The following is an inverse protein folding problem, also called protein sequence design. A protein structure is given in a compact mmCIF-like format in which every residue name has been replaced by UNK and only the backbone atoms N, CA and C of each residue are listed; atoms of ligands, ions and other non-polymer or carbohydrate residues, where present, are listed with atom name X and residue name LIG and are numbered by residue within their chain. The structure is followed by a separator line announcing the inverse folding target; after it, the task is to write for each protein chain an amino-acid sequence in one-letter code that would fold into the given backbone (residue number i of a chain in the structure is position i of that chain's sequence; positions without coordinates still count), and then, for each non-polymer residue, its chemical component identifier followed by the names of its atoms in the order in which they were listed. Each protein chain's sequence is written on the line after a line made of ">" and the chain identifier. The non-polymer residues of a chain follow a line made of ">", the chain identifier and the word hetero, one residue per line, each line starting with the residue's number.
data_IF_367041174901
#
_entry.id   IF_367041174901
#
_cell.length_a   1.000
_cell.length_b   1.000
_cell.length_c   1.000
_cell.angle_alpha   90.00
_cell.angle_beta   90.00
_cell.angle_gamma   90.00
#
_symmetry.space_group_name_H-M   'P 1'
#
loop_
_entity.id
_entity.type
_entity.pdbx_description
1 polymer ?
#
# COMPACT_ATOMS: atom_id res chain seq x y z
N UNK A 1 -3.67 -9.71 7.66
CA UNK A 1 -2.97 -11.17 8.02
C UNK A 1 -1.91 -10.81 7.93
N UNK A 2 -0.64 -10.83 9.08
CA UNK A 2 0.67 -10.52 8.48
C UNK A 2 1.66 -11.50 9.09
N UNK A 3 3.03 -11.71 8.37
CA UNK A 3 3.80 -12.30 9.23
C UNK A 3 5.06 -12.35 9.06
N UNK A 4 6.51 -11.78 10.29
CA UNK A 4 7.27 -11.31 10.52
C UNK A 4 7.47 -9.69 9.28
N UNK A 5 6.45 -8.92 9.57
CA UNK A 5 6.53 -7.66 8.68
C UNK A 5 7.73 -6.99 9.91
N UNK A 6 8.75 -6.69 9.98
CA UNK A 6 9.79 -5.72 10.40
C UNK A 6 9.54 -4.22 10.33
N UNK A 7 8.96 -3.98 9.22
CA UNK A 7 9.09 -2.39 8.60
C UNK A 7 8.14 -1.98 8.61
N UNK A 8 7.08 -2.11 8.08
CA UNK A 8 5.75 -1.55 8.02
C UNK A 8 4.78 -1.99 9.20
N UNK A 9 4.97 -2.60 9.90
CA UNK A 9 3.60 -2.80 10.88
C UNK A 9 3.92 -2.15 12.43
N UNK A 10 5.08 -1.46 12.72
CA UNK A 10 5.03 -0.42 13.51
C UNK A 10 4.26 0.91 13.11
N UNK A 11 4.90 1.60 11.91
CA UNK A 11 3.98 2.74 11.41
C UNK A 11 2.84 2.14 10.94
N UNK A 12 2.18 0.95 10.10
CA UNK A 12 0.85 0.67 10.11
C UNK A 12 0.18 1.00 11.53
N UNK A 13 0.41 0.07 12.46
CA UNK A 13 -0.09 0.62 14.06
C UNK A 13 -0.06 1.62 14.11
N UNK A 14 0.94 2.27 14.29
CA UNK A 14 0.70 3.82 15.15
C UNK A 14 0.23 4.82 14.10
N UNK A 15 -0.04 4.73 12.92
CA UNK A 15 -1.27 5.27 11.79
C UNK A 15 -2.30 4.89 12.13
N UNK A 16 -3.13 3.40 12.21
CA UNK A 16 -4.40 3.33 12.60
C UNK A 16 -4.83 3.08 14.09
N UNK A 17 -3.98 2.91 14.90
CA UNK A 17 -3.96 3.29 16.44
C UNK A 17 -4.44 4.77 16.59
N UNK A 18 -3.85 6.01 15.21
CA UNK A 18 -4.19 7.24 15.95
C UNK A 18 -5.43 8.18 15.05
N UNK A 19 -5.75 7.09 13.76
CA UNK A 19 -6.50 7.38 13.28
C UNK A 19 -8.40 6.37 13.82
N UNK A 20 -8.01 5.22 14.14
CA UNK A 20 -9.21 4.83 14.67
C UNK A 20 -9.52 4.41 15.74
N UNK A 21 -8.14 4.52 16.68
CA UNK A 21 -8.54 3.80 18.60
C UNK A 21 -7.44 3.03 17.91
N UNK A 22 -6.88 2.03 19.05
CA UNK A 22 -5.98 0.98 18.79
C UNK A 22 -7.18 -0.23 19.24
N UNK A 23 -8.15 0.38 20.18
CA UNK A 23 -8.92 -0.88 20.33
C UNK A 23 -9.93 -1.50 18.83
N UNK A 24 -10.33 -0.68 18.54
CA UNK A 24 -10.55 -0.84 16.63
C UNK A 24 -9.74 -1.64 15.97
N UNK A 25 -8.70 -1.67 16.56
CA UNK A 25 -7.50 -2.25 15.56
C UNK A 25 -7.89 -3.98 16.09
N UNK A 26 -7.50 -5.03 14.61
CA UNK A 26 -7.69 -6.92 15.01
C UNK A 26 -6.60 -7.20 14.66
N UNK A 27 -5.36 -7.54 14.59
CA UNK A 27 -4.14 -8.05 13.85
C UNK A 27 -3.83 -9.36 13.91
N UNK A 28 -3.90 -9.77 12.81
CA UNK A 28 -3.97 -11.62 12.28
C UNK A 28 -2.20 -11.62 12.38
N UNK A 29 -1.77 -12.57 13.56
CA UNK A 29 -0.39 -12.93 13.21
C UNK A 29 -0.25 -14.58 12.59
N UNK A 30 0.00 -14.34 11.10
CA UNK A 30 0.16 -15.73 10.74
C UNK A 30 1.73 -16.33 10.92
N UNK A 31 2.25 -16.77 12.73
CA UNK A 31 2.84 -17.56 13.03
C UNK A 31 4.19 -17.07 13.10
N UNK A 32 4.24 -15.49 13.28
CA UNK A 32 6.10 -14.66 12.95
C UNK A 32 7.25 -15.08 14.15
N UNK A 33 7.93 -15.68 13.71
CA UNK A 33 9.42 -16.25 14.33
C UNK A 33 10.27 -14.81 14.84
N UNK A 34 10.15 -13.18 14.42
CA UNK A 34 10.98 -12.34 14.31
C UNK A 34 10.50 -11.80 15.93
N UNK A 35 11.22 -11.97 16.71
CA UNK A 35 11.05 -11.21 18.42
C UNK A 35 10.82 -10.44 18.13
N UNK A 36 11.54 -9.14 16.87
CA UNK A 36 11.02 -7.85 17.09
C UNK A 36 9.58 -7.74 16.83
N UNK A 37 9.19 -8.41 15.84
CA UNK A 37 7.98 -8.19 15.32
C UNK A 37 6.84 -8.89 16.52
N UNK A 38 6.85 -9.86 17.01
CA UNK A 38 6.35 -10.73 18.30
C UNK A 38 6.66 -9.25 19.39
N UNK A 39 7.36 -8.70 19.63
CA UNK A 39 7.77 -7.65 20.80
C UNK A 39 6.89 -6.32 20.11
N UNK A 40 6.54 -5.94 18.71
CA UNK A 40 5.81 -4.61 18.12
C UNK A 40 4.50 -5.45 18.55
N UNK A 41 3.70 -7.02 18.42
CA UNK A 41 2.61 -7.09 18.20
C UNK A 41 1.93 -7.19 19.79
N UNK A 42 3.13 -7.31 20.91
CA UNK A 42 2.69 -7.88 22.33
C UNK A 42 2.66 -6.07 22.65
N UNK A 43 3.27 -5.38 22.35
CA UNK A 43 3.03 -3.57 22.91
C UNK A 43 1.74 -3.33 22.13
N UNK A 44 1.20 -4.00 20.45
CA UNK A 44 0.25 -3.45 20.23
C UNK A 44 -1.06 -3.54 21.34
N UNK A 45 -0.74 -5.03 21.41
CA UNK A 45 -2.05 -5.65 22.21
C UNK A 45 -1.99 -4.86 23.86
N UNK A 46 -0.95 -4.71 24.48
CA UNK A 46 -0.81 -3.69 25.75
C UNK A 46 -1.20 -2.52 25.87
N UNK A 47 -1.63 -1.96 24.26
CA UNK A 47 -1.91 -0.71 23.92
C UNK A 47 -3.16 -0.43 23.48
N UNK A 48 -4.44 -1.65 23.64
CA UNK A 48 -5.22 -1.78 23.00
C UNK A 48 -6.16 -2.17 22.23
N UNK A 49 -5.08 -3.29 21.43
CA UNK A 49 -5.11 -3.52 19.93
C UNK A 49 -5.71 -5.56 20.06
N UNK A 50 -6.26 -5.86 19.48
CA UNK A 50 -6.41 -7.42 19.55
C UNK A 50 -5.70 -7.61 18.76
N UNK A 51 -4.76 -8.61 18.97
CA UNK A 51 -3.65 -9.34 18.25
C UNK A 51 -3.81 -10.95 18.27
N UNK A 52 -4.55 -11.30 16.98
CA UNK A 52 -5.02 -12.97 17.24
C UNK A 52 -3.66 -13.76 16.59
N UNK A 53 -3.57 -14.85 17.44
CA UNK A 53 -2.28 -15.59 17.54
C UNK A 53 -2.96 -16.84 16.70
N UNK A 54 -3.91 -17.05 16.46
CA UNK A 54 -4.63 -18.86 16.20
C UNK A 54 -4.42 -19.35 15.30
N UNK A 55 -4.08 -18.22 13.68
CA UNK A 55 -3.51 -18.41 12.72
C UNK A 55 -2.60 -18.86 12.20
N UNK A 56 -1.56 -19.58 12.30
CA UNK A 56 -0.23 -19.76 12.09
C UNK A 56 -0.17 -20.10 11.29
N UNK A 57 -0.79 -21.33 10.36
CA UNK A 57 -0.10 -22.20 9.44
C UNK A 57 -0.26 -21.60 7.96
N UNK A 58 0.59 -21.81 6.99
CA UNK A 58 0.55 -21.79 5.50
C UNK A 58 -1.42 -22.20 4.49
N UNK A 59 -1.65 -23.29 5.22
CA UNK A 59 -3.60 -23.28 4.79
C UNK A 59 -4.02 -21.95 5.44
N UNK A 60 -4.09 -22.02 6.56
CA UNK A 60 -5.20 -21.01 7.08
C UNK A 60 -4.30 -19.35 6.63
N UNK A 61 -3.28 -19.24 6.15
CA UNK A 61 -2.65 -18.06 4.92
C UNK A 61 -3.38 -17.78 3.97
N UNK A 62 -4.05 -19.26 3.06
CA UNK A 62 -4.35 -19.76 2.06
C UNK A 62 -5.85 -19.37 1.90
N UNK A 63 -6.54 -19.49 3.02
CA UNK A 63 -8.05 -19.55 3.64
C UNK A 63 -7.98 -17.94 4.46
N UNK A 64 -7.59 -17.40 4.73
CA UNK A 64 -7.43 -15.63 5.29
C UNK A 64 -8.90 -15.16 5.05
N UNK A 65 -9.07 -15.19 3.52
CA UNK A 65 -10.16 -14.32 3.46
C UNK A 65 -11.77 -15.12 4.29
N UNK A 66 -12.21 -16.37 4.12
CA UNK A 66 -12.78 -17.64 4.79
C UNK A 66 -12.92 -17.33 6.25
N UNK A 67 -11.92 -16.69 6.89
CA UNK A 67 -11.61 -16.95 7.83
C UNK A 67 -12.16 -15.66 8.57
N UNK A 68 -11.21 -14.72 7.95
CA UNK A 68 -11.45 -13.24 8.62
C UNK A 68 -13.33 -12.89 8.44
N UNK A 69 -13.69 -13.17 7.47
CA UNK A 69 -15.17 -13.05 6.95
C UNK A 69 -16.38 -13.91 8.43
N UNK A 70 -15.36 -15.12 8.63
CA UNK A 70 -16.27 -15.72 10.02
C UNK A 70 -16.12 -14.61 11.15
N UNK A 71 -14.90 -13.96 11.42
CA UNK A 71 -14.19 -13.29 12.34
C UNK A 71 -15.23 -11.90 12.35
N UNK A 72 -15.28 -11.11 11.36
CA UNK A 72 -16.29 -10.33 11.31
C UNK A 72 -17.83 -10.71 11.95
N UNK A 73 -18.15 -11.95 11.34
CA UNK A 73 -19.72 -12.36 11.26
C UNK A 73 -19.75 -12.39 12.73
N UNK A 74 -18.64 -12.71 13.05
CA UNK A 74 -18.70 -13.52 15.07
C UNK A 74 -19.02 -11.83 15.76
N UNK A 75 -18.19 -10.74 15.16
CA UNK A 75 -18.02 -9.44 15.92
C UNK A 75 -19.20 -9.25 15.66
N UNK A 76 -20.17 -9.02 14.73
CA UNK A 76 -21.79 -8.61 14.35
C UNK A 76 -22.52 -9.16 15.22
N UNK A 77 -22.66 -10.22 16.03
CA UNK A 77 -23.33 -10.31 17.14
C UNK A 77 -22.54 -10.09 18.38
N UNK A 78 -21.31 -10.00 18.65
CA UNK A 78 -20.99 -9.79 20.35
C UNK A 78 -20.69 -8.25 20.39
N UNK A 79 -20.06 -7.57 19.60
CA UNK A 79 -19.41 -6.12 19.37
C UNK A 79 -19.21 -5.41 17.94
N UNK A 80 -20.44 -4.55 17.57
CA UNK A 80 -20.55 -5.01 16.37
C UNK A 80 -20.07 -2.99 15.79
N UNK A 81 -19.15 -3.60 14.95
CA UNK A 81 -18.93 -1.77 14.39
C UNK A 81 -20.01 -1.70 13.23
N UNK A 82 -19.55 -0.07 12.90
CA UNK A 82 -19.93 0.14 11.59
C UNK A 82 -19.72 -0.15 10.37
N UNK A 83 -18.40 -0.16 10.20
CA UNK A 83 -17.60 -0.73 9.08
C UNK A 83 -16.42 -1.36 9.27
N UNK A 84 -15.90 -2.88 8.70
CA UNK A 84 -15.33 -3.30 8.76
C UNK A 84 -14.38 -2.97 7.74
N UNK A 85 -12.96 -2.55 8.06
CA UNK A 85 -12.01 -2.65 6.62
C UNK A 85 -11.22 -3.99 6.54
N UNK A 86 -10.81 -4.38 5.50
CA UNK A 86 -9.93 -5.36 5.25
C UNK A 86 -8.31 -4.78 4.83
N UNK A 87 -7.42 -4.58 5.70
CA UNK A 87 -5.98 -3.62 5.39
C UNK A 87 -5.04 -4.67 5.72
N UNK A 88 -3.86 -4.56 4.39
CA UNK A 88 -2.83 -5.09 4.47
C UNK A 88 -1.62 -4.27 5.42
N UNK A 89 -0.77 -4.81 6.24
CA UNK A 89 0.21 -4.21 6.52
C UNK A 89 1.08 -3.13 6.10
N UNK A 90 1.22 -2.67 4.31
CA UNK A 90 1.68 -1.54 3.54
C UNK A 90 0.48 -0.62 3.21
N UNK A 91 -0.84 -0.87 3.90
CA UNK A 91 -1.95 -0.08 3.62
C UNK A 91 -2.12 1.03 4.66
N UNK A 92 -2.07 1.96 4.09
CA UNK A 92 -2.73 3.34 5.37
C UNK A 92 -4.15 4.03 4.43
N UNK A 93 -4.83 3.89 4.88
CA UNK A 93 -6.26 4.54 4.86
C UNK A 93 -6.19 5.57 4.93
N UNK A 94 -7.06 6.26 3.88
CA UNK A 94 -7.11 7.58 3.67
C UNK A 94 -8.46 7.86 3.08
N UNK A 95 -8.86 9.19 2.77
CA UNK A 95 -10.37 9.40 1.85
C UNK A 95 -9.88 10.41 0.81
N UNK A 96 -10.83 10.62 0.19
CA UNK A 96 -11.00 11.25 -1.22
C UNK A 96 -11.89 12.73 -0.37
N UNK A 97 -11.94 13.63 -0.73
CA UNK A 97 -13.07 15.06 -0.24
C UNK A 97 -12.84 16.10 -1.29
N UNK A 98 -13.81 17.04 -1.73
CA UNK A 98 -13.76 18.03 -2.40
C UNK A 98 -12.40 18.84 -2.37
N UNK A 99 -11.55 19.06 -0.94
CA UNK A 99 -10.65 19.88 -0.84
C UNK A 99 -9.11 19.23 -1.58
N UNK A 100 -9.66 17.19 -1.66
CA UNK A 100 -8.22 16.67 -1.86
C UNK A 100 -8.11 15.66 -1.11
N UNK A 101 -6.95 14.79 -1.47
CA UNK A 101 -6.87 13.77 -0.25
C UNK A 101 -6.90 14.16 1.17
N UNK A 102 -7.61 13.64 2.38
CA UNK A 102 -7.24 13.76 4.04
C UNK A 102 -7.07 12.51 4.57
N UNK A 103 -6.25 12.52 5.36
CA UNK A 103 -5.73 11.26 6.51
C UNK A 103 -6.55 11.85 7.61
N UNK A 104 -7.37 12.25 8.24
CA UNK A 104 -7.95 12.66 9.27
C UNK A 104 -9.17 11.71 9.28
N UNK A 105 -9.05 11.82 10.52
CA UNK A 105 -10.49 10.54 11.05
C UNK A 105 -11.68 11.36 10.78
N UNK A 106 -11.91 12.88 10.83
CA UNK A 106 -13.27 13.18 11.02
C UNK A 106 -13.73 13.49 8.96
N UNK A 107 -12.75 13.77 8.57
CA UNK A 107 -12.86 13.36 6.87
C UNK A 107 -13.40 12.16 6.95
N UNK A 108 -12.75 11.11 6.96
CA UNK A 108 -13.07 9.37 6.45
C UNK A 108 -14.28 9.50 7.32
N UNK A 109 -15.15 9.45 8.38
CA UNK A 109 -16.37 9.33 8.98
C UNK A 109 -17.33 10.17 8.37
N UNK A 110 -17.01 11.57 7.67
CA UNK A 110 -18.33 12.20 6.98
C UNK A 110 -17.92 11.52 5.68
N UNK A 111 -17.15 11.20 4.94
CA UNK A 111 -17.38 10.31 3.79
C UNK A 111 -17.65 9.26 3.53
N UNK A 112 -17.89 8.15 5.12
CA UNK A 112 -18.28 6.89 5.20
C UNK A 112 -19.79 7.04 5.64
N UNK A 113 -20.68 8.45 6.60
CA UNK A 113 -21.21 8.77 6.61
C UNK A 113 -22.80 8.29 5.93
N UNK A 114 -23.02 8.52 4.38
CA UNK A 114 -24.16 7.52 3.57
C UNK A 114 -24.01 6.41 3.32
N UNK A 115 -22.91 5.64 3.91
CA UNK A 115 -22.90 4.07 3.73
C UNK A 115 -23.16 3.41 5.22
N UNK A 116 -23.48 4.25 6.28
CA UNK A 116 -23.92 3.78 7.44
C UNK A 116 -25.13 2.87 6.85
N UNK A 117 -25.36 1.56 7.41
CA UNK A 117 -26.13 0.67 7.81
C UNK A 117 -26.46 -0.01 5.69
N UNK A 118 -25.53 0.37 4.90
CA UNK A 118 -25.65 0.00 3.53
C UNK A 118 -25.32 -1.57 3.71
N UNK A 119 -26.33 -2.27 2.93
CA UNK A 119 -26.50 -3.51 2.23
C UNK A 119 -25.51 -4.01 1.36
N UNK A 120 -24.58 -3.41 0.36
CA UNK A 120 -24.59 -4.01 -0.43
C UNK A 120 -22.54 -3.73 0.16
N UNK A 121 -22.03 -4.51 -0.94
CA UNK A 121 -20.23 -4.50 -0.95
C UNK A 121 -19.83 -2.98 -0.93
N UNK A 122 -19.45 -2.17 0.26
CA UNK A 122 -18.01 -0.84 -0.08
C UNK A 122 -17.42 -1.56 -0.57
N UNK A 123 -16.53 -0.68 -2.04
CA UNK A 123 -15.50 -0.78 -2.27
C UNK A 123 -14.74 0.75 -2.61
N UNK A 124 -13.29 -0.06 -2.17
CA UNK A 124 -11.90 0.98 -2.17
C UNK A 124 -11.28 0.82 -3.72
N UNK A 125 -11.58 1.43 -4.68
CA UNK A 125 -11.72 1.66 -6.07
C UNK A 125 -10.05 2.64 -6.25
N UNK A 126 -9.65 3.65 -5.49
CA UNK A 126 -8.07 3.75 -5.80
C UNK A 126 -7.25 3.55 -4.70
N UNK A 127 -6.28 3.84 -4.78
CA UNK A 127 -5.11 3.30 -4.38
C UNK A 127 -3.78 3.93 -4.67
N UNK A 128 -2.62 3.98 -3.88
CA UNK A 128 -1.69 5.34 -4.17
C UNK A 128 -0.50 4.57 -4.19
N UNK A 129 -0.39 3.82 -4.76
CA UNK A 129 1.44 3.17 -4.96
C UNK A 129 2.52 4.16 -5.12
N UNK A 130 2.87 3.90 -3.65
CA UNK A 130 4.50 4.62 -3.29
C UNK A 130 5.42 4.31 -4.38
N UNK A 131 6.23 5.60 -4.45
CA UNK A 131 7.61 4.88 -5.36
C UNK A 131 8.57 5.00 -4.11
N UNK A 132 9.39 3.88 -4.35
CA UNK A 132 10.83 3.11 -3.60
C UNK A 132 11.72 3.83 -3.71
N UNK A 133 11.83 4.68 -4.65
CA UNK A 133 13.12 4.89 -5.39
C UNK A 133 13.13 6.53 -5.02
N UNK A 134 12.04 7.85 -4.85
CA UNK A 134 11.14 8.79 -4.88
C UNK A 134 10.05 8.81 -3.51
N UNK A 135 10.62 8.14 -2.15
CA UNK A 135 9.69 8.54 -0.81
C UNK A 135 8.39 9.38 -1.15
N UNK A 136 8.25 10.21 -1.56
CA UNK A 136 7.20 11.47 -1.22
C UNK A 136 6.22 11.30 -2.51
N UNK A 137 6.45 10.08 -3.62
CA UNK A 137 5.65 9.92 -4.74
C UNK A 137 4.71 9.03 -5.06
N UNK A 138 3.92 9.13 -5.06
CA UNK A 138 2.95 7.90 -5.48
C UNK A 138 2.04 8.21 -7.10
N UNK A 139 1.70 7.13 -7.43
CA UNK A 139 0.91 6.72 -8.43
C UNK A 139 -0.46 6.38 -8.52
N UNK A 140 -1.33 6.89 -9.05
CA UNK A 140 -2.91 6.27 -8.84
C UNK A 140 -3.24 5.26 -9.81
N UNK A 141 -3.91 4.37 -9.00
CA UNK A 141 -4.12 2.79 -9.55
C UNK A 141 -5.50 2.60 -9.37
N UNK A 142 -6.54 1.83 -10.48
CA UNK A 142 -7.73 1.62 -9.94
C UNK A 142 -7.96 0.15 -10.75
N UNK A 143 -6.74 -1.12 -10.15
CA UNK A 143 -6.27 -2.02 -10.51
C UNK A 143 -7.26 -2.61 -8.99
N UNK A 144 -7.82 -3.60 -9.18
CA UNK A 144 -8.43 -4.63 -8.43
C UNK A 144 -8.96 -3.69 -7.05
N UNK A 145 -9.93 -3.56 -6.94
CA UNK A 145 -10.65 -2.61 -5.76
C UNK A 145 -10.47 -3.65 -4.55
N UNK A 146 -10.45 -3.15 -3.56
CA UNK A 146 -10.42 -3.85 -2.11
C UNK A 146 -11.81 -3.57 -1.50
N UNK A 147 -11.88 -4.62 -1.05
CA UNK A 147 -13.78 -4.89 -0.47
C UNK A 147 -13.99 -4.47 0.95
N UNK A 148 -14.88 -3.85 1.54
CA UNK A 148 -15.00 -3.25 3.13
C UNK A 148 -16.58 -3.98 3.44
N UNK A 149 -17.03 -3.39 4.18
CA UNK A 149 -18.37 -4.18 4.90
C UNK A 149 -19.23 -3.10 5.68
N UNK A 150 -19.90 -2.68 5.66
CA UNK A 150 -20.89 -1.80 6.85
C UNK A 150 -21.89 -3.35 7.94
N UNK A 151 -21.87 -2.82 8.60
CA UNK A 151 -22.36 -3.82 9.64
C UNK A 151 -23.12 -4.54 9.78
N UNK A 152 -23.14 -5.95 9.74
CA UNK A 152 -23.65 -7.04 9.28
C UNK A 152 -24.00 -7.37 7.94
N UNK A 153 -23.35 -6.89 6.55
CA UNK A 153 -23.35 -7.17 5.75
C UNK A 153 -22.25 -8.62 5.47
N UNK A 154 -20.99 -8.80 6.13
CA UNK A 154 -20.36 -9.48 5.48
C UNK A 154 -20.69 -11.50 5.52
N UNK A 155 -20.67 -11.61 4.03
CA UNK A 155 -21.02 -12.90 4.19
C UNK A 155 -19.82 -13.62 3.76
N UNK A 156 -18.75 -13.04 2.68
CA UNK A 156 -17.47 -14.04 2.15
C UNK A 156 -16.64 -12.96 1.53
N UNK A 157 -15.32 -13.66 1.60
CA UNK A 157 -14.40 -12.90 1.12
C UNK A 157 -13.38 -13.59 0.32
N UNK A 158 -13.11 -13.53 -0.72
CA UNK A 158 -11.79 -14.14 -1.33
C UNK A 158 -10.14 -13.57 -0.67
N UNK A 159 -8.80 -14.49 -1.19
CA UNK A 159 -7.84 -14.36 0.02
C UNK A 159 -6.94 -12.99 -0.19
N UNK A 160 -7.55 -12.17 -1.30
CA UNK A 160 -7.11 -10.99 -1.24
C UNK A 160 -7.88 -9.52 -1.26
N UNK A 161 -9.32 -10.15 -0.89
CA UNK A 161 -10.44 -9.01 -0.35
C UNK A 161 -10.82 -8.22 -1.22
N UNK A 162 -10.49 -8.57 -2.97
CA UNK A 162 -10.53 -8.23 -3.68
C UNK A 162 -12.33 -8.10 -4.35
N UNK A 163 -12.79 -9.40 -4.01
CA UNK A 163 -14.10 -10.19 -3.99
C UNK A 163 -14.72 -10.44 -2.58
N UNK A 164 -15.93 -10.30 -2.76
CA UNK A 164 -16.60 -9.97 -1.78
C UNK A 164 -18.32 -10.85 -1.82
N UNK A 165 -18.95 -10.92 -0.96
CA UNK A 165 -20.35 -10.86 -1.01
C UNK A 165 -20.91 -10.48 0.14
N UNK A 166 -22.47 -10.17 0.34
CA UNK A 166 -22.78 -9.38 0.91
C UNK A 166 -23.79 -10.39 1.33
N UNK A 167 -24.46 -10.23 2.82
CA UNK A 167 -25.79 -11.50 2.98
C UNK A 167 -26.92 -10.60 2.67
N UNK A 168 -26.93 -9.18 2.78
CA UNK A 168 -27.94 -8.04 3.02
C UNK A 168 -28.37 -7.57 1.47
N UNK A 169 -27.43 -7.63 0.53
CA UNK A 169 -27.54 -6.80 -0.87
C UNK A 169 -26.96 -7.92 -1.86
N UNK A 170 -27.27 -7.86 -2.96
CA UNK A 170 -26.38 -7.94 -3.98
C UNK A 170 -25.42 -7.25 -4.87
N UNK A 171 -25.69 -5.78 -4.45
CA UNK A 171 -24.96 -4.55 -5.12
C UNK A 171 -23.16 -4.44 -4.98
N UNK A 172 -22.70 -3.45 -5.14
CA UNK A 172 -21.35 -3.00 -5.13
C UNK A 172 -21.75 -1.33 -5.28
N UNK A 173 -20.96 -0.72 -3.90
CA UNK A 173 -20.69 0.50 -3.96
C UNK A 173 -19.18 0.98 -3.76
N UNK A 174 -19.12 2.29 -4.47
CA UNK A 174 -17.66 2.60 -4.73
C UNK A 174 -17.89 3.83 -4.14
N UNK A 175 -16.91 3.92 -2.95
CA UNK A 175 -16.69 4.82 -2.30
C UNK A 175 -15.43 5.92 -2.45
N UNK A 176 -15.38 7.21 -1.48
CA UNK A 176 -14.58 8.10 -1.74
C UNK A 176 -13.37 7.78 -0.54
N UNK A 177 -13.52 6.57 -0.02
CA UNK A 177 -12.19 6.12 0.67
C UNK A 177 -11.36 5.51 -0.55
N UNK A 178 -9.81 5.71 0.42
CA UNK A 178 -8.53 5.22 -0.47
C UNK A 178 -7.40 4.71 0.20
N UNK A 179 -6.53 4.48 0.02
CA UNK A 179 -5.33 3.61 0.74
C UNK A 179 -4.25 3.84 -0.21
N UNK A 180 -3.53 4.69 1.02
CA UNK A 180 -1.88 4.36 0.14
C UNK A 180 -1.30 3.24 0.57
N UNK A 181 -0.80 2.52 -0.54
CA UNK A 181 -0.12 0.96 -0.44
C UNK A 181 1.52 0.96 -1.19
N UNK A 182 1.89 0.62 0.29
CA UNK A 182 3.55 0.37 0.05
C UNK A 182 4.36 -0.75 -0.04
N UNK A 183 3.48 -1.07 -1.24
CA UNK A 183 3.73 -2.57 -2.23
C UNK A 183 5.03 -3.22 -2.41
N UNK A 184 5.73 -1.55 -2.88
CA UNK A 184 7.35 -1.56 -3.69
C UNK A 184 7.84 -0.98 -2.29
N UNK A 185 8.92 -1.99 -1.81
CA UNK A 185 9.64 -1.37 -1.41
C UNK A 185 11.31 -1.09 -1.80
N UNK A 186 12.47 -0.90 -1.77
CA UNK A 186 13.64 -0.99 -2.20
C UNK A 186 14.20 -1.89 -2.40
N UNK A 187 15.06 -2.09 -3.74
CA UNK A 187 14.86 -3.33 -4.68
C UNK A 187 15.21 -4.98 -3.81
N UNK A 188 16.28 -4.60 -2.88
CA UNK A 188 16.73 -5.76 -1.62
C UNK A 188 15.91 -6.04 -1.03
N UNK A 189 14.76 -5.33 -0.17
CA UNK A 189 13.92 -5.45 0.64
C UNK A 189 12.54 -5.83 0.12
N UNK A 190 12.75 -5.23 -1.11
CA UNK A 190 10.93 -5.90 -2.03
C UNK A 190 10.81 -7.80 -2.72
N UNK A 191 12.79 -8.30 -3.22
CA UNK A 191 12.87 -9.27 -3.38
C UNK A 191 12.85 -10.14 -1.70
N UNK A 192 12.80 -9.46 -0.81
CA UNK A 192 13.00 -10.05 0.16
C UNK A 192 11.37 -10.62 0.67
N UNK A 193 10.68 -9.36 0.29
CA UNK A 193 9.28 -9.69 0.32
C UNK A 193 8.74 -10.53 -0.54
N UNK A 194 8.87 -10.41 -1.60
CA UNK A 194 8.50 -11.08 -2.66
C UNK A 194 8.67 -13.17 -2.06
N UNK A 195 10.05 -13.38 -1.84
CA UNK A 195 10.55 -14.35 -1.85
C UNK A 195 10.03 -14.99 -0.35
N UNK A 196 9.67 -14.18 0.33
CA UNK A 196 9.01 -14.67 2.17
C UNK A 196 7.37 -15.02 1.23
N UNK A 197 6.69 -14.44 0.19
CA UNK A 197 5.41 -14.65 0.37
C UNK A 197 5.25 -15.81 -0.65
N UNK A 198 6.14 -16.01 -1.86
CA UNK A 198 6.11 -17.42 -2.71
C UNK A 198 6.55 -18.66 -1.83
N UNK A 199 7.17 -18.78 -0.70
CA UNK A 199 8.13 -19.62 0.17
C UNK A 199 6.94 -20.14 0.94
N UNK A 200 5.55 -19.71 0.72
CA UNK A 200 4.45 -20.87 1.12
C UNK A 200 4.00 -21.74 -0.20
N UNK A 201 4.15 -21.47 -1.49
CA UNK A 201 3.95 -22.29 -2.56
C UNK A 201 4.91 -23.22 -3.52
N UNK A 202 6.42 -22.66 -3.03
CA UNK A 202 7.43 -22.65 -4.31
C UNK A 202 8.50 -22.64 -2.89
N UNK A 203 9.60 -23.67 -3.34
CA UNK A 203 10.97 -24.58 -2.28
C UNK A 203 12.05 -24.31 -3.14
N UNK A 204 12.01 -24.07 -4.63
CA UNK A 204 13.08 -24.21 -5.39
C UNK A 204 12.78 -22.74 -5.82
N UNK A 205 13.73 -21.88 -5.85
CA UNK A 205 13.87 -20.25 -6.32
C UNK A 205 15.29 -20.31 -7.50
N UNK A 206 15.27 -21.19 -8.14
CA UNK A 206 15.85 -21.35 -9.43
C UNK A 206 15.44 -20.89 -10.49
N UNK A 207 15.80 -20.09 -10.94
CA UNK A 207 15.72 -19.46 -12.65
C UNK A 207 14.82 -20.06 -13.49
N UNK A 208 14.77 -21.05 -13.01
CA UNK A 208 13.95 -21.90 -13.99
C UNK A 208 12.72 -22.21 -13.56
N UNK A 209 12.53 -22.56 -12.26
CA UNK A 209 11.77 -22.99 -11.73
C UNK A 209 10.65 -22.05 -11.18
N UNK A 210 11.04 -20.82 -10.57
CA UNK A 210 10.71 -19.24 -11.06
C UNK A 210 9.42 -19.13 -11.76
N UNK A 211 10.16 -19.40 -13.62
CA UNK A 211 9.76 -19.12 -14.50
C UNK A 211 8.75 -20.20 -14.75
N UNK A 212 8.58 -21.32 -14.24
CA UNK A 212 8.22 -22.34 -14.55
C UNK A 212 6.64 -21.98 -13.69
N UNK A 213 6.93 -21.19 -12.42
CA UNK A 213 5.98 -20.94 -11.76
C UNK A 213 4.88 -19.99 -12.68
N UNK A 214 5.67 -18.58 -12.83
CA UNK A 214 5.28 -17.41 -13.15
C UNK A 214 4.35 -17.92 -14.68
N UNK A 215 4.61 -18.89 -15.48
CA UNK A 215 3.70 -19.25 -16.52
C UNK A 215 2.09 -19.88 -16.14
N UNK A 216 2.34 -20.38 -14.69
CA UNK A 216 1.00 -20.73 -14.31
C UNK A 216 0.15 -20.22 -13.59
N UNK A 217 0.15 -18.91 -13.85
CA UNK A 217 -0.79 -17.80 -13.01
C UNK A 217 -1.19 -18.19 -11.98
N UNK A 218 -0.62 -18.87 -11.18
CA UNK A 218 -0.80 -19.39 -9.56
C UNK A 218 -1.11 -18.31 -8.12
N UNK A 219 -1.17 -19.04 -7.21
CA UNK A 219 -0.82 -17.83 -6.23
C UNK A 219 -0.35 -17.05 -6.07
N UNK A 220 0.07 -15.82 -5.93
CA UNK A 220 1.07 -15.09 -5.47
C UNK A 220 2.11 -14.92 -7.00
N UNK A 221 1.87 -15.35 -7.96
CA UNK A 221 3.01 -15.38 -9.45
C UNK A 221 3.53 -14.33 -9.82
N UNK A 222 3.15 -13.09 -9.26
CA UNK A 222 3.66 -11.96 -9.47
C UNK A 222 4.96 -11.57 -8.60
N UNK A 223 5.08 -12.42 -7.52
CA UNK A 223 6.24 -12.52 -6.54
C UNK A 223 7.51 -13.23 -7.38
N UNK A 224 6.80 -14.01 -8.27
CA UNK A 224 7.85 -15.18 -9.15
C UNK A 224 8.22 -13.85 -9.99
N UNK A 225 7.43 -12.69 -10.44
CA UNK A 225 7.94 -12.29 -11.68
C UNK A 225 9.00 -10.81 -11.28
N UNK A 226 8.72 -9.95 -9.83
CA UNK A 226 9.37 -9.48 -8.78
C UNK A 226 11.20 -10.16 -8.25
N UNK A 227 10.98 -11.50 -8.30
CA UNK A 227 12.49 -12.33 -8.11
C UNK A 227 12.84 -12.97 -9.73
N UNK A 228 12.59 -12.38 -10.60
CA UNK A 228 13.10 -12.81 -11.83
C UNK A 228 13.42 -11.34 -12.23
N UNK A 229 12.95 -10.08 -11.99
CA UNK A 229 13.31 -8.78 -12.42
C UNK A 229 14.79 -8.58 -11.94
N UNK A 230 15.51 -7.80 -12.71
CA UNK A 230 16.75 -7.22 -12.81
C UNK A 230 16.72 -6.36 -11.66
N UNK A 231 17.85 -5.16 -11.08
CA UNK A 231 17.58 -4.05 -10.44
C UNK A 231 17.74 -3.30 -11.48
N UNK A 232 18.20 -3.16 -12.40
CA UNK A 232 18.19 -1.93 -13.09
C UNK A 232 16.53 -1.68 -13.87
N UNK A 233 16.13 -2.66 -14.04
CA UNK A 233 14.84 -3.01 -15.02
C UNK A 233 13.57 -2.11 -13.56
N UNK A 234 13.91 -3.02 -12.73
CA UNK A 234 12.99 -2.77 -11.11
C UNK A 234 13.25 -1.05 -10.89
N UNK A 235 14.59 -0.74 -10.97
CA UNK A 235 14.56 1.03 -10.52
C UNK A 235 14.12 1.94 -11.74
N UNK A 236 14.46 1.28 -13.31
CA UNK A 236 14.23 2.05 -13.96
C UNK A 236 12.40 2.59 -14.34
N UNK A 237 11.79 1.46 -13.59
CA UNK A 237 10.17 2.01 -13.91
C UNK A 237 9.62 2.53 -12.93
N UNK A 238 10.58 2.93 -11.71
CA UNK A 238 10.46 4.06 -10.60
C UNK A 238 10.81 5.44 -11.06
N UNK A 239 11.44 5.90 -12.46
CA UNK A 239 12.11 6.96 -12.57
C UNK A 239 11.67 7.29 -13.74
N UNK A 240 10.61 6.82 -14.08
CA UNK A 240 9.53 7.35 -14.98
C UNK A 240 9.04 8.45 -14.20
N UNK A 241 9.13 9.36 -15.29
CA UNK A 241 7.95 10.54 -14.35
C UNK A 241 6.81 11.13 -14.98
N UNK A 242 6.12 10.55 -15.14
CA UNK A 242 4.75 10.20 -15.44
C UNK A 242 4.16 9.44 -14.54
N UNK A 243 3.10 9.94 -14.16
CA UNK A 243 2.05 9.49 -13.44
C UNK A 243 2.28 9.55 -11.83
N UNK A 244 3.42 9.86 -11.61
CA UNK A 244 3.62 10.27 -10.12
C UNK A 244 3.19 11.48 -9.25
N UNK A 245 2.18 11.71 -8.25
CA UNK A 245 1.81 12.61 -7.48
C UNK A 245 2.83 13.18 -5.91
N UNK A 246 2.79 13.90 -5.95
CA UNK A 246 2.91 13.95 -4.52
C UNK A 246 1.37 13.90 -2.95
N UNK A 247 1.91 12.95 -1.95
CA UNK A 247 0.75 13.09 -1.59
C UNK A 247 0.95 13.59 -0.14
N UNK A 248 1.24 14.86 0.19
CA UNK A 248 1.48 16.26 1.14
C UNK A 248 0.80 15.48 2.56
N UNK A 249 -1.02 14.94 2.02
CA UNK A 249 -1.54 15.16 3.94
C UNK A 249 -1.25 13.48 4.25
N UNK A 250 -0.58 12.69 3.39
CA UNK A 250 -0.01 11.37 4.22
C UNK A 250 1.50 11.91 5.27
N UNK A 251 1.90 12.44 3.94
CA UNK A 251 3.56 13.13 4.70
C UNK A 251 3.13 13.45 6.07
N UNK A 252 2.25 14.84 6.07
CA UNK A 252 1.92 15.71 7.09
C UNK A 252 1.46 14.67 8.51
N UNK A 253 0.50 13.60 8.22
CA UNK A 253 0.13 12.74 8.98
C UNK A 253 1.35 11.76 9.63
N UNK A 254 1.74 11.08 8.92
CA UNK A 254 3.09 10.80 9.38
C UNK A 254 4.07 11.74 10.28
N UNK A 255 4.49 12.52 9.65
CA UNK A 255 5.38 13.67 10.57
C UNK A 255 4.66 14.33 12.02
N UNK A 256 3.39 14.26 11.55
CA UNK A 256 2.43 14.49 13.07
C UNK A 256 2.35 13.24 14.10
N UNK A 257 2.65 12.16 14.00
CA UNK A 257 2.62 11.01 14.68
C UNK A 257 3.79 10.70 14.84
N UNK A 258 4.90 11.04 14.22
CA UNK A 258 6.21 10.65 14.77
C UNK A 258 6.84 9.56 13.93
N UNK A 259 6.12 8.88 12.79
CA UNK A 259 6.37 8.00 12.01
C UNK A 259 7.75 9.36 10.48
N UNK A 260 8.49 9.12 10.77
CA UNK A 260 10.11 9.09 9.82
C UNK A 260 9.57 8.57 8.68
N UNK A 261 9.50 8.95 8.08
CA UNK A 261 8.99 8.78 6.06
C UNK A 261 10.44 8.42 5.96
N UNK A 262 11.21 9.61 6.00
CA UNK A 262 12.93 8.73 5.42
C UNK A 262 13.20 8.02 5.92
N UNK A 263 13.36 7.45 6.45
CA UNK A 263 13.79 5.92 7.55
C UNK A 263 12.76 4.98 7.43
N UNK A 264 11.78 5.05 6.65
CA UNK A 264 10.94 4.27 7.06
C UNK A 264 11.05 2.53 6.68
N UNK A 265 12.04 2.80 5.53
CA UNK A 265 13.04 1.13 5.05
C UNK A 265 14.71 1.55 5.54
N UNK A 266 14.64 1.55 6.31
CA UNK A 266 15.79 1.87 7.83
C UNK A 266 15.92 0.43 8.52
N UNK A 267 17.03 -0.37 8.67
CA UNK A 267 17.01 -0.96 9.90
C UNK A 267 16.84 -0.26 11.15
N UNK A 268 16.26 -0.31 11.74
CA UNK A 268 15.97 0.29 13.32
C UNK A 268 17.23 0.33 13.88
N UNK A 269 17.91 1.32 13.80
CA UNK A 269 19.40 1.79 14.19
C UNK A 269 20.04 1.31 15.87
N UNK A 270 20.62 1.02 16.36
CA UNK A 270 21.15 0.09 18.07
C UNK A 270 21.54 2.01 18.79
N UNK A 271 21.53 2.73 17.83
CA UNK A 271 22.19 4.14 18.62
C UNK A 271 20.99 4.70 19.32
N UNK A 272 21.60 5.79 20.80
CA UNK A 272 20.82 5.92 21.44
C UNK A 272 19.48 6.73 20.95
N UNK A 273 18.23 7.55 21.07
CA UNK A 273 17.52 7.81 20.51
C UNK A 273 17.94 9.12 20.55
N UNK A 274 18.58 9.86 21.63
CA UNK A 274 18.97 11.36 21.10
C UNK A 274 19.58 11.49 19.73
N UNK A 275 20.29 10.62 19.70
CA UNK A 275 21.63 10.36 18.45
C UNK A 275 20.45 10.12 17.21
N UNK A 276 20.09 9.38 17.58
CA UNK A 276 18.78 8.93 16.34
C UNK A 276 18.27 9.64 15.49
N UNK A 277 17.43 10.63 16.71
CA UNK A 277 16.41 11.93 16.19
C UNK A 277 17.56 12.97 15.34
N UNK A 278 18.73 13.13 16.04
CA UNK A 278 19.40 14.21 15.43
C UNK A 278 20.34 13.51 13.93
N UNK A 279 20.34 12.52 13.91
CA UNK A 279 20.71 12.01 12.68
C UNK A 279 19.18 12.25 11.69
N UNK A 280 18.58 11.56 11.90
CA UNK A 280 17.82 11.62 11.13
C UNK A 280 17.04 13.36 10.77
N UNK A 281 17.25 14.34 11.59
CA UNK A 281 17.04 15.34 11.23
C UNK A 281 17.53 15.91 10.38
N UNK A 282 19.16 15.56 10.29
CA UNK A 282 20.04 15.97 9.73
C UNK A 282 19.73 15.29 8.24
N UNK A 283 19.20 14.15 8.28
CA UNK A 283 19.07 13.86 6.85
C UNK A 283 17.75 13.53 5.75
N UNK A 284 16.30 14.03 6.89
CA UNK A 284 15.08 14.49 6.12
C UNK A 284 15.47 16.09 5.56
N UNK A 285 16.72 16.98 6.15
CA UNK A 285 17.27 18.31 5.93
C UNK A 285 17.73 17.92 4.65
N UNK A 286 18.45 17.06 4.55
CA UNK A 286 19.05 16.50 3.45
C UNK A 286 18.80 16.14 2.04
N UNK A 287 17.79 15.14 2.58
CA UNK A 287 17.23 14.19 1.52
C UNK A 287 15.80 15.38 0.99
N UNK A 288 15.21 16.36 1.91
CA UNK A 288 14.55 17.32 1.27
C UNK A 288 14.97 18.19 -0.12
N UNK A 289 16.51 18.70 0.68
CA UNK A 289 17.21 19.22 -0.29
C UNK A 289 17.18 18.16 -1.60
N UNK A 290 17.56 17.28 -1.64
CA UNK A 290 17.94 16.53 -2.81
C UNK A 290 16.88 16.25 -3.47
N UNK A 291 15.49 15.76 -3.02
CA UNK A 291 13.93 16.27 -3.67
C UNK A 291 13.78 17.50 -4.54
N UNK A 292 14.03 18.14 -3.98
CA UNK A 292 13.65 19.61 -4.14
C UNK A 292 14.87 19.79 -5.67
N UNK A 293 16.50 19.50 -5.46
CA UNK A 293 17.03 19.70 -6.59
C UNK A 293 16.78 18.69 -7.84
N UNK A 294 16.37 17.67 -7.47
CA UNK A 294 15.62 16.44 -8.32
C UNK A 294 14.46 16.96 -8.78
N UNK A 295 13.32 17.88 -8.02
CA UNK A 295 12.81 18.30 -8.93
C UNK A 295 12.72 19.72 -10.11
N UNK A 296 13.37 20.49 -9.26
CA UNK A 296 13.74 21.33 -10.43
C UNK A 296 14.66 20.92 -11.46
N UNK A 297 15.64 20.16 -11.69
CA UNK A 297 16.37 18.98 -12.80
C UNK A 297 15.16 17.84 -13.73
N UNK A 298 14.07 17.99 -12.84
CA UNK A 298 12.86 17.30 -13.90
C UNK A 298 11.85 18.58 -14.41
N UNK A 299 12.09 19.14 -13.90
CA UNK A 299 10.63 20.49 -14.84
C UNK A 299 11.50 21.05 -15.67
N UNK A 300 13.27 21.27 -15.43
CA UNK A 300 13.96 21.78 -16.30
C UNK A 300 14.01 20.50 -17.73
N UNK A 301 13.91 19.05 -17.10
CA UNK A 301 14.29 18.64 -18.23
C UNK A 301 12.96 18.05 -19.00
N UNK A 302 11.68 18.36 -18.41
CA UNK A 302 10.36 18.63 -19.30
C UNK A 302 9.97 19.90 -19.89
N UNK A 303 10.89 20.82 -19.58
CA UNK A 303 10.78 21.94 -20.32
C UNK A 303 11.82 21.86 -21.61
N UNK A 304 12.68 21.00 -21.34
CA UNK A 304 13.78 21.20 -22.58
C UNK A 304 12.68 20.01 -23.77
N UNK A 305 12.21 18.94 -23.30
CA UNK A 305 11.64 17.63 -23.95
C UNK A 305 10.26 18.66 -24.91
N UNK A 306 9.80 19.17 -23.70
CA UNK A 306 8.57 20.09 -25.04
C UNK A 306 9.11 21.28 -25.94
N UNK A 307 10.38 21.97 -25.68
CA UNK A 307 10.85 22.54 -26.60
C UNK A 307 11.40 21.67 -27.60
N UNK A 308 11.61 20.74 -27.27
CA UNK A 308 12.47 20.04 -28.69
C UNK A 308 11.05 19.07 -29.32
N UNK A 309 10.00 18.59 -28.55
CA UNK A 309 9.15 18.43 -29.27
C UNK A 309 8.23 18.88 -30.24
N UNK A 310 8.34 20.49 -29.60
CA UNK A 310 7.29 21.71 -30.40
C UNK A 310 8.40 21.90 -31.85
N UNK A 311 9.53 21.70 -31.58
CA UNK A 311 10.40 21.98 -32.61
C UNK A 311 10.82 20.82 -33.64
N UNK A 312 10.25 19.73 -33.54
CA UNK A 312 10.49 18.64 -34.26
C UNK A 312 8.80 18.62 -34.98
N UNK A 313 7.66 18.60 -34.32
CA UNK A 313 6.53 19.47 -34.84
C UNK A 313 6.45 20.43 -35.92
N UNK A 314 7.13 21.59 -35.46
CA UNK A 314 7.25 22.77 -36.38
C UNK A 314 7.91 22.24 -37.45
N UNK A 315 9.03 21.28 -37.53
CA UNK A 315 10.11 20.67 -38.53
C UNK A 315 9.29 20.24 -39.62
N UNK A 316 8.75 19.50 -39.10
CA UNK A 316 7.80 17.92 -39.83
C UNK A 316 6.64 18.62 -40.61
N UNK A 317 5.79 19.49 -40.33
CA UNK A 317 4.92 20.40 -40.49
C UNK A 317 4.71 20.62 -42.23
N UNK A 318 6.25 21.07 -42.96
CA UNK A 318 6.08 21.47 -43.67
C UNK A 318 6.30 20.64 -44.70
N UNK A 319 7.41 19.26 -44.33
CA UNK A 319 7.04 18.07 -45.08
C UNK A 319 5.58 17.33 -45.20
N UNK A 320 4.78 17.48 -44.82
CA UNK A 320 3.53 16.64 -44.57
C UNK A 320 2.38 17.51 -45.51
N UNK A 321 3.02 18.71 -45.65
CA UNK A 321 2.38 19.92 -46.38
C UNK A 321 2.80 19.39 -48.41
N UNK A 322 3.81 18.64 -48.67
CA UNK A 322 4.34 18.36 -49.95
C UNK A 322 3.71 17.00 -50.48
N UNK A 323 3.24 16.59 -49.22
CA UNK A 323 2.73 14.76 -49.93
C UNK A 323 1.26 15.00 -50.25
N UNK A 324 0.63 16.07 -49.73
CA UNK A 324 -0.59 16.45 -50.22
C UNK A 324 -1.13 16.48 -51.72
N UNK A 325 0.06 17.13 -52.81
CA UNK A 325 -0.29 17.99 -53.81
C UNK A 325 0.29 16.77 -55.28
N UNK A 326 0.14 15.77 -54.82
CA UNK A 326 0.10 14.76 -55.94
C UNK A 326 -0.75 13.27 -55.83
N UNK A 327 -1.69 13.66 -56.80
CA UNK A 327 -2.64 12.36 -56.83
C UNK A 327 -4.13 13.00 -57.36
#
# INVERSE_FOLDING_TARGET
>A
MQKDETILLDPWYSYHANLLGPENLFIFDNGSKSTSVIQSLQRAGSNGATVIWEYSTRHEYRERGSMIANFIQRLDHSNPFDFYFLLDCDEFLACQTNSGISCQRRDIERVLQPCIGSRDVLLIRHKFWHNPCRMHLYSITNSSPKCFFAQGACDSLDHGYHHAKSRLGSGETITNIIYFEFHYKPYRLHRISSRQHLSCVVTDFSRRSLQAYQKKQDFNHHCAEDLLEGKFDYVRRFLDPQGWERAPALLAEFNRIGISYASLYEPKSLLPQPLQLSLLRIRQSVMHRVDELNDLLYRGARLIFRKTSWLMQRSLQPLLRMTRFGG
#
